data_IF_717738843034
#
_entry.id   IF_717738843034
#
_cell.length_a   1.000
_cell.length_b   1.000
_cell.length_c   1.000
_cell.angle_alpha   90.00
_cell.angle_beta   90.00
_cell.angle_gamma   90.00
#
_symmetry.space_group_name_H-M   'P 1'
#
loop_
_entity.id
_entity.type
_entity.pdbx_description
1 polymer ?
#
# COMPACT_ATOMS: atom_id res chain seq x y z
N UNK A 1 -7.93 13.89 -29.56
CA UNK A 1 -6.43 12.88 -29.78
C UNK A 1 -5.87 14.49 -29.28
N UNK A 2 -5.06 14.88 -27.58
CA UNK A 2 -4.80 15.59 -27.53
C UNK A 2 -2.87 14.69 -28.15
N UNK A 3 -2.16 15.66 -28.24
CA UNK A 3 -0.19 15.24 -28.47
C UNK A 3 -0.05 14.70 -27.34
N UNK A 4 0.89 13.58 -26.92
CA UNK A 4 1.38 12.95 -25.97
C UNK A 4 1.96 13.78 -25.33
N UNK A 5 2.08 14.45 -23.72
CA UNK A 5 2.77 15.42 -23.12
C UNK A 5 3.96 15.30 -23.02
N UNK A 6 4.91 15.44 -23.27
CA UNK A 6 6.14 15.22 -23.49
C UNK A 6 7.06 16.21 -22.31
N UNK A 7 7.72 15.29 -21.38
CA UNK A 7 8.89 16.36 -20.48
C UNK A 7 10.14 16.28 -20.41
N UNK A 8 10.73 16.85 -20.21
CA UNK A 8 12.46 16.97 -20.63
C UNK A 8 13.00 17.04 -19.14
N UNK A 9 13.52 16.10 -18.61
CA UNK A 9 13.94 16.48 -16.72
C UNK A 9 15.68 16.72 -16.77
N UNK A 10 16.27 18.06 -16.87
CA UNK A 10 17.66 17.86 -16.97
C UNK A 10 18.06 17.50 -15.37
N UNK A 11 18.60 16.14 -15.36
CA UNK A 11 19.28 15.83 -13.87
C UNK A 11 20.62 16.03 -13.92
N UNK A 12 21.50 16.61 -12.74
CA UNK A 12 22.65 16.79 -12.40
C UNK A 12 23.29 15.50 -12.40
N UNK A 13 22.59 14.53 -11.53
CA UNK A 13 23.20 12.83 -11.36
C UNK A 13 22.14 12.36 -11.04
N UNK A 14 21.44 10.95 -11.79
CA UNK A 14 20.50 9.93 -11.66
C UNK A 14 21.05 8.61 -11.25
N UNK A 15 20.80 8.14 -10.30
CA UNK A 15 21.27 6.52 -9.43
C UNK A 15 20.50 5.42 -10.45
N UNK A 16 21.44 4.80 -11.11
CA UNK A 16 20.99 3.43 -11.81
C UNK A 16 21.13 2.26 -10.94
N UNK A 17 19.41 2.16 -10.46
CA UNK A 17 19.26 0.64 -9.40
C UNK A 17 19.85 -0.94 -10.24
N UNK A 18 20.16 -0.87 -11.57
CA UNK A 18 20.88 -2.02 -11.78
C UNK A 18 22.28 -1.90 -11.49
N UNK A 19 22.71 -1.34 -12.14
CA UNK A 19 24.49 -1.15 -11.73
C UNK A 19 24.25 -0.65 -10.46
N UNK A 20 23.48 0.33 -9.43
CA UNK A 20 24.19 0.28 -8.33
C UNK A 20 25.05 2.19 -8.83
N UNK A 21 24.92 2.37 -9.47
CA UNK A 21 25.93 4.10 -10.25
C UNK A 21 24.93 4.95 -10.30
N UNK A 22 26.02 5.90 -10.01
CA UNK A 22 25.68 7.10 -10.33
C UNK A 22 26.00 7.91 -11.71
N UNK A 23 25.65 8.30 -12.60
CA UNK A 23 25.33 9.23 -14.16
C UNK A 23 25.03 10.50 -13.91
N UNK A 24 26.12 11.27 -14.17
CA UNK A 24 26.29 12.68 -14.41
C UNK A 24 25.49 13.29 -15.97
N UNK A 25 24.61 14.78 -15.28
CA UNK A 25 24.43 15.33 -16.48
C UNK A 25 24.00 14.43 -17.83
N UNK A 26 22.55 13.95 -17.21
CA UNK A 26 21.14 13.53 -17.87
C UNK A 26 20.15 14.49 -18.27
N UNK A 27 20.07 13.82 -19.85
CA UNK A 27 18.10 14.31 -19.88
C UNK A 27 17.61 13.38 -19.65
N UNK A 28 16.24 13.16 -19.22
CA UNK A 28 15.59 12.13 -18.80
C UNK A 28 14.05 12.44 -19.92
N UNK A 29 14.05 11.66 -21.08
CA UNK A 29 12.40 12.15 -22.04
C UNK A 29 11.48 11.46 -21.07
N UNK A 30 10.10 12.00 -20.88
CA UNK A 30 9.33 11.40 -20.33
C UNK A 30 8.34 11.89 -21.48
N UNK A 31 7.32 10.38 -22.39
CA UNK A 31 6.46 10.84 -22.61
C UNK A 31 4.82 10.03 -21.96
N UNK A 32 4.26 11.38 -22.14
CA UNK A 32 2.71 11.01 -21.01
C UNK A 32 3.58 10.76 -19.48
N UNK A 33 3.66 9.33 -19.14
CA UNK A 33 4.00 8.50 -18.35
C UNK A 33 5.20 7.63 -17.97
N UNK A 34 5.88 7.61 -19.13
CA UNK A 34 6.39 6.35 -19.47
C UNK A 34 7.85 7.47 -19.99
N UNK A 35 8.94 6.75 -19.21
CA UNK A 35 10.46 7.26 -19.69
C UNK A 35 10.55 6.74 -21.05
N UNK A 36 10.69 7.44 -22.06
CA UNK A 36 11.12 6.95 -23.75
C UNK A 36 12.69 6.93 -23.60
N UNK A 37 13.34 7.79 -23.11
CA UNK A 37 15.06 7.51 -22.81
C UNK A 37 15.45 8.42 -21.87
N UNK A 38 16.79 7.96 -21.90
CA UNK A 38 17.93 8.78 -20.82
C UNK A 38 19.02 8.93 -21.88
N UNK A 39 19.38 10.54 -22.13
CA UNK A 39 20.32 10.80 -22.85
C UNK A 39 21.65 11.60 -22.39
N UNK A 40 22.92 11.68 -22.31
CA UNK A 40 23.80 12.21 -21.99
C UNK A 40 23.90 13.86 -22.53
N UNK A 41 24.28 14.59 -21.43
CA UNK A 41 23.95 15.78 -21.67
C UNK A 41 22.82 16.46 -21.71
N UNK A 42 22.89 17.55 -21.58
CA UNK A 42 21.72 18.85 -21.32
C UNK A 42 20.58 19.21 -22.23
N UNK A 43 19.67 17.92 -22.90
CA UNK A 43 19.33 18.52 -24.68
C UNK A 43 17.92 19.50 -24.32
N UNK A 44 18.07 20.63 -24.88
CA UNK A 44 16.72 21.39 -24.91
C UNK A 44 15.86 20.64 -25.49
N UNK A 45 14.62 20.97 -25.16
CA UNK A 45 13.36 20.91 -26.04
C UNK A 45 13.63 21.20 -27.60
N UNK A 46 12.73 20.83 -28.26
CA UNK A 46 12.41 21.46 -29.93
C UNK A 46 11.52 22.12 -29.71
N UNK A 47 10.79 22.54 -29.46
CA UNK A 47 9.90 23.19 -29.21
C UNK A 47 9.22 23.92 -27.86
N UNK A 48 8.31 24.76 -28.06
CA UNK A 48 7.97 25.34 -26.27
C UNK A 48 6.59 24.79 -25.71
N UNK A 49 6.40 23.62 -26.31
CA UNK A 49 5.28 23.12 -26.05
C UNK A 49 5.93 21.52 -25.45
N UNK A 50 7.09 21.54 -24.91
CA UNK A 50 7.93 20.55 -23.85
C UNK A 50 8.17 21.46 -22.93
N UNK A 51 7.81 20.52 -21.69
CA UNK A 51 8.05 21.06 -20.45
C UNK A 51 9.08 20.56 -20.10
N UNK A 52 10.52 21.99 -19.79
CA UNK A 52 11.26 21.68 -19.46
C UNK A 52 11.88 21.82 -17.65
N UNK A 53 12.51 20.72 -16.81
CA UNK A 53 12.40 20.67 -15.69
C UNK A 53 13.42 20.81 -15.28
N UNK A 54 14.51 22.12 -15.12
CA UNK A 54 15.84 21.92 -14.34
C UNK A 54 15.82 21.71 -13.08
N UNK A 55 16.64 20.51 -13.12
CA UNK A 55 17.22 19.63 -11.71
C UNK A 55 18.99 19.40 -12.24
N UNK A 56 19.24 20.13 -12.61
CA UNK A 56 21.20 20.04 -12.76
C UNK A 56 21.57 19.99 -11.70
N UNK A 57 20.95 20.85 -10.50
CA UNK A 57 22.18 21.08 -9.29
C UNK A 57 21.30 19.87 -8.27
N UNK A 58 20.52 18.72 -8.49
CA UNK A 58 19.98 17.71 -7.38
C UNK A 58 20.10 16.05 -8.38
N UNK A 59 20.29 15.18 -7.54
CA UNK A 59 20.31 14.34 -7.65
C UNK A 59 18.76 13.25 -8.12
N UNK A 60 18.62 12.45 -9.01
CA UNK A 60 17.67 11.87 -9.41
C UNK A 60 17.46 10.19 -8.80
N UNK A 61 16.45 9.69 -7.96
CA UNK A 61 16.74 8.58 -7.85
C UNK A 61 15.10 8.34 -8.21
N UNK A 62 15.10 6.72 -8.41
CA UNK A 62 13.34 6.42 -8.85
C UNK A 62 12.92 6.09 -7.43
N UNK A 63 11.55 6.41 -7.70
CA UNK A 63 10.80 6.31 -6.66
C UNK A 63 11.28 5.22 -5.73
N UNK A 64 10.75 5.42 -4.28
CA UNK A 64 11.22 4.50 -2.97
C UNK A 64 9.67 3.70 -3.45
N UNK A 65 9.89 2.00 -2.49
CA UNK A 65 9.04 1.47 -2.40
C UNK A 65 8.79 0.60 -1.06
N UNK A 66 7.77 0.69 -0.42
CA UNK A 66 7.64 0.20 0.75
C UNK A 66 6.73 -1.03 0.78
N UNK A 67 7.30 -1.50 1.35
CA UNK A 67 6.51 -2.96 1.21
C UNK A 67 5.65 -3.63 2.61
N UNK A 68 5.43 -2.65 3.19
CA UNK A 68 4.88 -2.44 4.75
C UNK A 68 4.20 -1.04 4.99
N UNK A 69 2.63 -0.96 4.93
CA UNK A 69 2.08 0.27 5.40
C UNK A 69 0.87 -0.27 5.73
N UNK A 70 0.55 1.00 6.49
CA UNK A 70 -1.01 0.86 6.70
C UNK A 70 -1.57 2.07 6.44
N UNK A 71 -1.91 2.52 5.07
CA UNK A 71 -2.16 3.83 4.71
C UNK A 71 -3.54 4.67 5.25
N UNK A 72 -4.74 3.64 6.07
CA UNK A 72 -5.70 4.41 6.99
C UNK A 72 -5.54 5.09 7.69
N UNK A 73 -4.27 5.63 8.71
CA UNK A 73 -4.01 5.88 9.92
C UNK A 73 -3.12 6.48 9.86
N UNK A 74 -2.33 7.59 10.69
CA UNK A 74 -1.05 7.60 10.94
C UNK A 74 -1.19 7.54 12.60
N UNK A 75 -2.45 7.45 13.05
CA UNK A 75 -2.71 7.52 14.81
C UNK A 75 -2.37 6.55 15.68
N UNK A 76 -1.77 6.79 16.63
CA UNK A 76 -0.87 5.75 17.83
C UNK A 76 -1.57 5.78 18.99
N UNK A 77 -1.65 4.77 19.90
CA UNK A 77 -1.57 4.73 21.10
C UNK A 77 -3.35 5.00 21.05
N UNK A 78 -4.04 5.84 22.16
CA UNK A 78 -5.01 5.94 22.70
C UNK A 78 -6.25 6.80 21.55
N UNK A 79 -5.05 7.44 21.22
CA UNK A 79 -6.09 8.29 19.73
C UNK A 79 -6.81 6.93 18.58
N UNK A 80 -6.11 5.88 18.24
CA UNK A 80 -6.35 5.19 17.82
C UNK A 80 -7.49 4.16 18.07
N UNK A 81 -8.02 4.06 18.92
CA UNK A 81 -8.53 3.18 19.81
C UNK A 81 -10.06 4.85 19.79
N UNK A 82 -9.97 5.80 20.08
CA UNK A 82 -11.29 6.72 20.51
C UNK A 82 -11.53 6.80 18.27
N UNK A 83 -10.49 7.13 17.65
CA UNK A 83 -11.08 6.88 15.90
C UNK A 83 -12.00 5.85 15.71
N UNK A 84 -11.26 4.22 16.46
CA UNK A 84 -12.67 3.31 15.80
C UNK A 84 -13.86 3.83 16.54
N UNK A 85 -14.32 4.22 17.46
CA UNK A 85 -15.70 4.73 17.40
C UNK A 85 -16.21 5.72 17.19
N UNK A 86 -15.27 6.65 16.56
CA UNK A 86 -15.87 8.04 16.16
C UNK A 86 -16.08 8.45 14.41
N UNK A 87 -15.21 7.68 14.14
CA UNK A 87 -14.97 7.59 12.62
C UNK A 87 -15.32 6.91 11.61
N UNK A 88 -16.31 7.60 10.76
CA UNK A 88 -17.18 6.15 9.64
C UNK A 88 -16.15 6.05 8.55
N UNK A 89 -16.40 5.24 8.02
CA UNK A 89 -15.69 4.98 6.63
C UNK A 89 -15.41 5.94 6.01
N UNK A 90 -16.01 6.80 5.66
CA UNK A 90 -15.73 8.16 5.21
C UNK A 90 -14.49 8.86 5.49
N UNK A 91 -14.71 9.08 6.87
CA UNK A 91 -13.63 9.66 7.74
C UNK A 91 -12.43 9.20 7.62
N UNK A 92 -12.79 7.99 7.35
CA UNK A 92 -10.95 7.10 7.41
C UNK A 92 -10.15 7.43 5.72
N UNK A 93 -11.54 7.42 4.93
CA UNK A 93 -11.33 7.85 3.60
C UNK A 93 -10.45 8.68 3.39
N UNK A 94 -11.48 10.07 3.64
CA UNK A 94 -10.42 11.50 3.98
C UNK A 94 -9.26 11.37 4.26
N UNK A 95 -9.44 10.85 5.71
CA UNK A 95 -7.73 10.60 6.25
C UNK A 95 -6.77 10.26 5.67
N UNK A 96 -7.02 9.23 4.88
CA UNK A 96 -6.52 8.04 4.25
C UNK A 96 -6.08 8.76 2.89
N UNK A 97 -6.48 10.04 2.18
CA UNK A 97 -5.88 10.87 1.51
C UNK A 97 -4.57 11.49 1.52
N UNK A 98 -4.76 12.36 2.89
CA UNK A 98 -4.05 13.07 3.63
C UNK A 98 -2.26 12.09 3.70
N UNK A 99 -2.83 10.77 4.10
CA UNK A 99 -1.88 9.78 4.39
C UNK A 99 -1.18 9.18 2.90
N UNK A 100 -2.00 9.12 1.78
CA UNK A 100 -1.60 9.23 0.59
C UNK A 100 -0.54 10.10 0.08
N UNK A 101 -0.97 11.30 -0.04
CA UNK A 101 -0.26 12.50 -0.35
C UNK A 101 0.74 12.61 0.30
N UNK A 102 0.89 12.73 1.40
CA UNK A 102 2.35 12.51 2.48
C UNK A 102 3.47 11.58 2.12
N UNK A 103 2.87 10.29 1.95
CA UNK A 103 4.06 9.24 1.19
C UNK A 103 4.59 9.38 0.27
N UNK A 104 3.84 10.10 -1.11
CA UNK A 104 4.07 10.29 -2.19
C UNK A 104 5.27 11.28 -2.40
N UNK A 105 4.76 12.56 -1.68
CA UNK A 105 5.64 13.31 -1.21
C UNK A 105 7.30 13.44 -0.31
N UNK A 106 6.76 12.50 0.23
CA UNK A 106 8.45 11.69 1.04
C UNK A 106 9.25 10.84 0.05
N UNK A 107 8.92 10.73 -1.57
CA UNK A 107 9.01 10.09 -2.57
C UNK A 107 8.61 8.69 -2.49
N UNK A 108 7.93 7.94 -1.48
CA UNK A 108 7.64 6.65 -1.88
C UNK A 108 6.20 6.89 -3.05
N UNK A 109 6.60 5.96 -4.28
CA UNK A 109 5.89 6.10 -5.19
C UNK A 109 5.02 4.99 -5.49
N UNK A 110 5.60 3.93 -4.82
CA UNK A 110 4.90 2.71 -4.65
C UNK A 110 4.53 1.73 -3.18
N UNK A 111 3.73 1.78 -2.97
CA UNK A 111 3.71 0.80 -1.34
C UNK A 111 3.01 -0.43 -1.33
N UNK A 112 3.10 -1.33 -0.52
CA UNK A 112 2.37 -3.16 -0.42
C UNK A 112 1.44 -2.16 1.03
N UNK A 113 -0.05 -1.93 1.03
CA UNK A 113 -0.62 -1.66 2.12
C UNK A 113 -1.37 -2.63 2.67
N UNK A 114 -0.68 -3.78 4.07
CA UNK A 114 -1.15 -4.94 4.52
C UNK A 114 -2.15 -5.10 5.33
N UNK A 115 -2.73 -4.07 5.69
CA UNK A 115 -3.98 -4.65 6.47
C UNK A 115 -4.52 -3.07 6.60
N UNK A 116 -6.52 -2.79 6.63
CA UNK A 116 -6.99 -1.77 7.03
C UNK A 116 -8.15 -2.01 6.95
N UNK A 117 -9.51 -1.18 7.22
CA UNK A 117 -10.65 -1.70 7.15
C UNK A 117 -11.44 -2.04 6.02
N UNK A 118 -10.69 -2.03 5.19
CA UNK A 118 -11.08 -2.15 3.42
C UNK A 118 -10.98 -0.32 2.97
N UNK A 119 -10.87 0.61 3.17
CA UNK A 119 -11.12 1.63 2.74
C UNK A 119 -9.79 1.58 1.98
N UNK A 120 -8.53 1.22 2.05
CA UNK A 120 -7.72 0.83 1.58
C UNK A 120 -7.79 0.69 -0.13
N UNK A 121 -8.45 -0.31 -0.36
CA UNK A 121 -8.98 -0.70 -1.51
C UNK A 121 -9.72 0.40 -2.29
N UNK A 122 -10.78 1.38 -1.95
CA UNK A 122 -11.18 2.25 -2.22
C UNK A 122 -10.36 3.89 -2.38
N UNK A 123 -9.44 3.35 -1.50
CA UNK A 123 -8.25 4.91 -2.19
C UNK A 123 -7.11 4.12 -3.30
N UNK A 124 -6.91 3.17 -3.00
CA UNK A 124 -6.31 2.77 -4.56
C UNK A 124 -7.15 3.07 -5.66
N UNK A 125 -8.29 2.28 -5.80
CA UNK A 125 -9.12 2.89 -6.20
C UNK A 125 -9.24 4.17 -7.45
N UNK A 126 -9.04 5.49 -6.14
CA UNK A 126 -9.37 6.47 -6.43
C UNK A 126 -7.85 7.12 -6.85
N UNK A 127 -6.92 6.78 -6.10
CA UNK A 127 -5.66 7.18 -6.89
C UNK A 127 -5.60 6.88 -8.61
N UNK A 128 -5.54 5.04 -8.63
CA UNK A 128 -6.03 4.87 -9.69
C UNK A 128 -6.62 5.66 -10.90
N UNK A 129 -7.77 6.26 -10.63
CA UNK A 129 -8.62 7.08 -11.16
C UNK A 129 -8.70 8.38 -11.74
N UNK A 130 -6.99 8.66 -11.05
CA UNK A 130 -6.54 10.30 -10.51
C UNK A 130 -7.63 11.01 -9.82
N UNK A 131 -8.14 10.79 -9.22
CA UNK A 131 -9.25 11.53 -8.24
C UNK A 131 -8.51 11.99 -6.98
N UNK A 132 -7.70 11.33 -6.51
CA UNK A 132 -6.56 11.59 -5.28
C UNK A 132 -5.26 11.44 -5.54
N UNK A 133 -4.22 12.54 -5.18
CA UNK A 133 -2.77 12.17 -5.22
C UNK A 133 -2.30 11.42 -4.17
N UNK A 134 -1.37 10.25 -4.84
CA UNK A 134 -1.29 9.27 -3.73
C UNK A 134 0.27 7.91 -4.87
N UNK A 135 0.56 6.98 -3.90
CA UNK A 135 1.45 6.31 -4.42
C UNK A 135 0.63 5.04 -5.06
N UNK A 136 1.59 4.93 -5.88
CA UNK A 136 0.47 3.11 -6.56
C UNK A 136 0.79 2.31 -5.36
N UNK A 137 -0.43 2.10 -4.85
CA UNK A 137 -0.81 1.03 -3.56
C UNK A 137 -1.36 -0.74 -4.46
N UNK A 138 -0.83 -1.29 -3.69
CA UNK A 138 -0.71 -2.83 -3.70
C UNK A 138 -1.36 -3.65 -2.33
N UNK A 139 -2.69 -3.45 -2.40
CA UNK A 139 -3.39 -3.74 -0.86
C UNK A 139 -3.96 -5.08 -0.22
N UNK A 140 -3.65 -5.41 0.51
CA UNK A 140 -4.48 -6.58 1.12
C UNK A 140 -6.34 -6.79 1.42
N UNK A 141 -6.94 -5.39 1.39
CA UNK A 141 -7.63 -5.14 2.53
C UNK A 141 -7.59 -5.35 3.81
N UNK A 142 -8.67 -6.17 4.30
CA UNK A 142 -8.42 -6.13 5.89
C UNK A 142 -7.48 -7.44 5.64
N UNK A 143 -6.66 -7.94 7.06
CA UNK A 143 -6.05 -8.99 7.34
C UNK A 143 -6.61 -10.23 8.00
N UNK A 144 -6.21 -11.39 7.59
CA UNK A 144 -6.53 -12.56 8.00
C UNK A 144 -5.75 -13.21 9.30
N UNK A 145 -6.80 -13.22 10.26
CA UNK A 145 -6.09 -13.50 11.47
C UNK A 145 -6.75 -14.74 12.14
N UNK A 146 -5.97 -15.32 13.14
CA UNK A 146 -7.36 -16.02 14.20
C UNK A 146 -8.32 -15.20 15.28
N UNK A 147 -9.14 -16.28 16.02
CA UNK A 147 -9.82 -15.49 17.14
C UNK A 147 -8.70 -15.19 17.69
N UNK A 148 -8.62 -13.93 19.05
CA UNK A 148 -7.59 -13.78 19.61
C UNK A 148 -6.18 -13.81 18.83
N UNK A 149 -6.08 -13.87 17.64
CA UNK A 149 -4.79 -13.14 16.97
C UNK A 149 -4.56 -11.90 17.04
N UNK A 150 -3.07 -11.81 16.59
CA UNK A 150 -2.36 -10.38 16.20
C UNK A 150 -3.15 -9.22 15.31
N UNK A 151 -3.78 -10.21 14.59
CA UNK A 151 -4.73 -9.12 13.79
C UNK A 151 -6.35 -9.17 13.66
N UNK A 152 -6.45 -9.78 14.93
CA UNK A 152 -8.22 -9.83 15.52
C UNK A 152 -8.78 -8.42 15.57
N UNK A 153 -9.74 -7.88 14.94
CA UNK A 153 -10.37 -6.65 14.75
C UNK A 153 -10.81 -6.62 16.44
N UNK A 154 -11.12 -7.39 17.19
CA UNK A 154 -12.07 -7.28 18.34
C UNK A 154 -11.15 -7.54 19.78
N UNK A 155 -9.93 -7.69 19.63
CA UNK A 155 -8.73 -7.94 20.63
C UNK A 155 -8.94 -6.82 21.68
N UNK A 156 -8.66 -7.19 22.95
CA UNK A 156 -8.86 -5.89 24.25
C UNK A 156 -10.27 -5.64 24.16
N UNK A 157 -11.19 -5.59 23.32
CA UNK A 157 -12.62 -5.28 23.49
C UNK A 157 -13.39 -5.91 24.21
N UNK A 158 -14.42 -5.80 25.25
CA UNK A 158 -15.57 -6.02 26.41
C UNK A 158 -16.42 -6.73 25.39
N UNK A 159 -16.77 -8.11 25.37
CA UNK A 159 -17.12 -9.43 24.33
C UNK A 159 -18.86 -8.10 24.34
N UNK A 160 -19.59 -8.03 25.18
CA UNK A 160 -20.96 -6.78 25.13
C UNK A 160 -20.92 -5.67 24.27
N UNK A 161 -19.89 -5.31 23.90
CA UNK A 161 -19.80 -4.53 23.01
C UNK A 161 -19.63 -4.22 21.55
N UNK A 162 -18.77 -5.76 21.13
CA UNK A 162 -18.80 -6.09 20.29
C UNK A 162 -18.88 -7.73 19.10
N UNK A 163 -19.07 -7.75 18.44
CA UNK A 163 -19.68 -9.07 17.81
C UNK A 163 -18.68 -9.73 17.44
N UNK A 164 -18.46 -11.61 17.40
CA UNK A 164 -17.51 -12.42 17.07
C UNK A 164 -16.95 -12.02 15.14
N UNK A 165 -15.98 -11.80 15.34
CA UNK A 165 -16.10 -11.59 14.10
C UNK A 165 -16.11 -12.76 13.09
N UNK A 166 -16.09 -12.92 11.98
CA UNK A 166 -16.08 -13.88 10.87
C UNK A 166 -15.13 -14.00 9.86
N UNK A 167 -14.66 -14.67 8.70
CA UNK A 167 -14.12 -15.09 7.47
C UNK A 167 -14.30 -13.43 7.32
N UNK A 168 -15.38 -12.99 6.83
CA UNK A 168 -15.80 -11.68 6.05
C UNK A 168 -14.50 -10.36 6.92
N UNK A 169 -14.78 -10.50 8.13
CA UNK A 169 -13.65 -9.52 9.21
C UNK A 169 -12.20 -9.77 8.78
N UNK A 170 -11.98 -10.99 8.33
CA UNK A 170 -10.83 -11.80 8.68
C UNK A 170 -10.26 -12.40 9.80
N UNK A 171 -11.37 -13.22 10.27
CA UNK A 171 -11.08 -13.65 11.61
C UNK A 171 -11.43 -15.19 11.29
N UNK A 172 -10.67 -16.22 11.15
CA UNK A 172 -10.60 -17.70 10.24
C UNK A 172 -10.04 -18.48 11.49
N UNK A 173 -11.01 -19.73 12.13
CA UNK A 173 -10.53 -20.58 12.61
C UNK A 173 -10.46 -22.20 12.38
N UNK A 174 -10.62 -22.49 10.49
CA UNK A 174 -11.14 -23.41 10.19
C UNK A 174 -10.54 -23.14 8.67
N UNK A 175 -10.33 -24.66 8.02
CA UNK A 175 -9.83 -24.63 6.96
C UNK A 175 -11.12 -24.09 5.81
N UNK A 176 -12.48 -23.99 5.88
CA UNK A 176 -13.75 -23.65 5.19
C UNK A 176 -13.58 -22.06 5.46
N UNK A 177 -13.18 -21.15 6.80
CA UNK A 177 -13.36 -19.72 7.33
C UNK A 177 -12.05 -19.45 6.43
N UNK A 178 -11.02 -20.13 5.71
CA UNK A 178 -9.80 -19.41 5.25
C UNK A 178 -9.94 -19.28 3.95
N UNK A 179 -10.63 -20.42 3.32
CA UNK A 179 -11.66 -19.98 1.75
C UNK A 179 -12.31 -19.57 1.63
N UNK A 180 -13.44 -19.13 2.93
CA UNK A 180 -14.38 -17.94 2.61
C UNK A 180 -13.78 -16.61 2.83
N UNK A 181 -12.23 -16.34 3.09
CA UNK A 181 -11.89 -14.92 3.69
C UNK A 181 -10.87 -14.90 2.63
N UNK A 182 -10.43 -15.92 2.43
CA UNK A 182 -9.41 -15.36 1.05
C UNK A 182 -10.69 -14.89 -0.55
N UNK A 183 -11.46 -15.77 -0.43
CA UNK A 183 -12.77 -15.51 -1.79
C UNK A 183 -13.54 -14.28 -1.53
N UNK A 184 -13.47 -13.83 -0.17
CA UNK A 184 -14.28 -12.60 0.42
C UNK A 184 -13.12 -11.35 0.06
N UNK A 185 -11.76 -11.57 -0.02
CA UNK A 185 -10.98 -10.98 -0.04
C UNK A 185 -10.80 -10.14 -1.78
N UNK A 186 -10.71 -11.66 -2.58
CA UNK A 186 -10.62 -11.33 -4.15
C UNK A 186 -12.06 -10.41 -4.25
N UNK A 187 -13.10 -11.06 -4.50
CA UNK A 187 -14.11 -10.42 -4.42
C UNK A 187 -14.67 -8.71 -4.37
N UNK A 188 -13.87 -8.55 -3.44
CA UNK A 188 -13.78 -6.68 -2.83
C UNK A 188 -11.93 -6.33 -3.25
N UNK A 189 -11.25 -7.15 -4.43
CA UNK A 189 -10.63 -6.19 -4.73
C UNK A 189 -9.50 -6.00 -4.27
N UNK A 190 -9.05 -6.96 -3.70
CA UNK A 190 -7.75 -7.24 -2.75
C UNK A 190 -6.72 -7.41 -3.81
N UNK A 191 -5.52 -7.01 -3.67
CA UNK A 191 -4.08 -7.65 -4.65
C UNK A 191 -3.26 -8.50 -4.34
N UNK A 192 -3.48 -9.15 -2.90
CA UNK A 192 -2.98 -9.92 -2.37
C UNK A 192 -3.52 -10.01 -0.93
N UNK A 193 -2.85 -11.13 -0.02
CA UNK A 193 -3.51 -11.67 1.45
C UNK A 193 -2.20 -11.47 1.83
N UNK A 194 -2.89 -10.72 3.13
CA UNK A 194 -2.49 -10.98 4.58
C UNK A 194 -2.55 -11.52 5.58
N UNK A 195 -1.52 -12.20 6.14
CA UNK A 195 -1.86 -13.29 7.23
C UNK A 195 -1.24 -12.43 8.71
N UNK A 196 -1.64 -12.76 9.76
CA UNK A 196 -0.77 -12.33 10.69
C UNK A 196 -0.56 -13.97 11.36
N UNK A 197 0.85 -14.28 11.03
CA UNK A 197 0.93 -16.06 11.51
C UNK A 197 1.38 -16.00 13.02
N UNK A 198 1.94 -14.99 13.36
CA UNK A 198 2.10 -15.25 14.54
C UNK A 198 1.47 -13.85 15.82
N UNK A 199 1.89 -13.67 17.21
CA UNK A 199 1.34 -13.18 18.01
C UNK A 199 1.61 -11.48 17.93
N UNK A 200 2.51 -11.26 17.36
CA UNK A 200 3.39 -9.91 17.32
C UNK A 200 3.53 -9.32 18.64
N UNK A 201 4.87 -8.22 18.78
CA UNK A 201 5.20 -7.44 19.20
C UNK A 201 3.65 -6.71 20.04
N UNK A 202 3.25 -6.23 19.13
CA UNK A 202 2.37 -4.81 19.33
C UNK A 202 0.83 -5.26 20.17
N UNK A 203 0.51 -6.49 19.99
CA UNK A 203 -0.71 -7.40 20.15
C UNK A 203 -0.41 -7.47 21.84
N UNK A 204 -2.15 -7.82 22.10
CA UNK A 204 -2.27 -8.24 23.44
C UNK A 204 -1.44 -9.77 23.99
N UNK A 205 -1.32 -10.50 23.01
CA UNK A 205 -1.13 -11.75 22.91
C UNK A 205 0.24 -12.27 24.08
N UNK A 206 -0.03 -13.18 24.76
CA UNK A 206 1.17 -13.69 25.15
C UNK A 206 2.47 -13.92 24.88
N UNK A 207 2.59 -13.88 24.30
CA UNK A 207 4.10 -14.99 22.99
C UNK A 207 3.93 -14.13 21.77
N UNK A 208 4.64 -13.23 21.42
CA UNK A 208 4.57 -12.64 19.97
C UNK A 208 5.58 -13.63 19.10
N UNK A 209 5.93 -14.85 19.64
CA UNK A 209 6.57 -15.82 18.57
C UNK A 209 5.74 -17.10 17.89
N UNK A 210 4.64 -17.56 18.84
CA UNK A 210 4.01 -18.53 18.67
C UNK A 210 3.19 -18.74 17.75
N UNK A 211 2.91 -19.48 16.75
CA UNK A 211 2.11 -19.58 15.95
C UNK A 211 0.63 -19.58 16.49
N UNK A 212 0.80 -19.33 15.53
CA UNK A 212 -1.24 -18.50 15.70
C UNK A 212 -2.42 -19.47 14.78
N UNK A 213 -2.09 -19.72 13.66
CA UNK A 213 -2.70 -20.78 12.68
C UNK A 213 -2.00 -22.05 12.62
N UNK A 214 -2.56 -23.22 12.44
CA UNK A 214 -2.43 -24.55 12.06
C UNK A 214 -1.48 -24.66 10.90
N UNK A 215 -1.00 -25.01 10.17
CA UNK A 215 -0.29 -25.52 8.92
C UNK A 215 -1.35 -25.77 7.77
N UNK A 216 -2.48 -26.25 8.14
CA UNK A 216 -3.57 -26.88 7.23
C UNK A 216 -4.42 -25.67 6.89
N UNK A 217 -4.35 -24.80 7.88
CA UNK A 217 -5.08 -23.79 7.91
C UNK A 217 -4.40 -22.50 6.62
N UNK A 218 -3.54 -22.71 7.11
CA UNK A 218 -2.31 -21.67 6.50
C UNK A 218 -2.30 -22.49 4.66
N UNK A 219 -1.91 -23.60 4.65
CA UNK A 219 -1.78 -24.50 3.14
C UNK A 219 -3.19 -23.86 2.56
N UNK A 220 -4.27 -23.82 2.90
CA UNK A 220 -5.74 -23.38 2.60
C UNK A 220 -5.86 -22.30 1.82
N UNK A 221 -5.16 -21.14 2.77
CA UNK A 221 -5.22 -19.61 2.63
C UNK A 221 -4.01 -19.59 1.22
N UNK A 222 -2.83 -20.59 1.22
CA UNK A 222 -2.39 -19.92 0.22
C UNK A 222 -2.59 -20.91 -1.37
N UNK A 223 -3.43 -22.03 -1.10
CA UNK A 223 -3.93 -22.68 -2.41
C UNK A 223 -4.97 -22.04 -3.03
N UNK A 224 -5.83 -21.16 -1.98
CA UNK A 224 -7.08 -20.60 -2.55
C UNK A 224 -6.64 -19.10 -2.93
N UNK A 225 -5.63 -18.87 -2.51
CA UNK A 225 -4.99 -17.83 -3.06
C UNK A 225 -4.70 -18.02 -4.29
N UNK A 226 -3.98 -18.72 -5.03
CA UNK A 226 -3.57 -19.08 -6.25
C UNK A 226 -4.86 -19.84 -7.33
N UNK A 227 -5.66 -19.51 -6.77
CA UNK A 227 -7.06 -19.75 -7.93
C UNK A 227 -7.17 -18.91 -8.52
N UNK A 228 -6.78 -17.58 -7.92
CA UNK A 228 -7.22 -16.35 -8.40
C UNK A 228 -6.17 -15.44 -8.79
#
# INVERSE_FOLDING_TARGET
>A
VTSPQVKYIHAGKIYDSNSGKYHSNKTIIISENIISSIEDGFIDPKNDKIELIDLKTKVLLPGLIDFHVHMESESGGKERYINRFQDSKADVAFKSTVVAKKTLLAGFTTVRDVGGSGVNIALRNAINKGVVDGPRIFTSGKTIATTGGHGDPTNGYRADLVEDPGPEDGVVNSISDARKAVRYRYKNGADLIKITATGGVMSMAKNGQNPQFTEEVMKAIVSTADDY
#
